data_IF_376131065045
#
_entry.id   IF_376131065045
#
_cell.length_a   1.000
_cell.length_b   1.000
_cell.length_c   1.000
_cell.angle_alpha   90.00
_cell.angle_beta   90.00
_cell.angle_gamma   90.00
#
_symmetry.space_group_name_H-M   'P 1'
#
loop_
_entity.id
_entity.type
_entity.pdbx_description
1 polymer ?
#
# COMPACT_ATOMS: atom_id res chain seq x y z
N UNK A 1 11.27 -7.83 -31.99
CA UNK A 1 11.12 -6.29 -31.64
C UNK A 1 11.93 -5.78 -31.34
N UNK A 2 13.36 -4.67 -31.61
CA UNK A 2 14.18 -4.53 -30.89
C UNK A 2 14.03 -3.35 -29.64
N UNK A 3 14.95 -2.74 -29.15
CA UNK A 3 14.60 -1.84 -27.86
C UNK A 3 14.40 -0.43 -28.72
N UNK A 4 15.37 -0.42 -29.64
CA UNK A 4 16.09 0.76 -30.50
C UNK A 4 14.71 1.01 -31.51
N UNK A 5 14.30 -0.24 -32.10
CA UNK A 5 12.85 0.58 -32.73
C UNK A 5 11.51 0.68 -32.31
N UNK A 6 11.23 -0.02 -30.96
CA UNK A 6 10.51 0.93 -29.57
C UNK A 6 10.65 2.17 -29.55
N UNK A 7 11.47 2.49 -29.33
CA UNK A 7 11.95 4.06 -29.09
C UNK A 7 11.64 4.53 -30.29
N UNK A 8 11.99 4.57 -31.04
CA UNK A 8 11.69 4.96 -32.84
C UNK A 8 10.24 5.26 -32.91
N UNK A 9 9.61 3.95 -32.92
CA UNK A 9 8.00 3.84 -33.01
C UNK A 9 8.02 4.95 -32.24
N UNK A 10 7.67 5.25 -30.53
CA UNK A 10 7.34 5.92 -29.58
C UNK A 10 7.56 7.27 -29.87
N UNK A 11 9.11 7.78 -30.47
CA UNK A 11 9.10 9.34 -30.67
C UNK A 11 8.12 9.92 -32.05
N UNK A 12 8.13 8.56 -33.02
CA UNK A 12 7.36 8.94 -34.44
C UNK A 12 6.20 9.68 -33.88
N UNK A 13 5.16 8.67 -32.63
CA UNK A 13 3.79 8.86 -32.41
C UNK A 13 3.99 10.12 -31.75
N UNK A 14 5.02 10.71 -31.11
CA UNK A 14 5.00 11.92 -30.16
C UNK A 14 5.14 13.09 -31.26
N UNK A 15 5.67 13.27 -32.57
CA UNK A 15 6.06 14.20 -33.19
C UNK A 15 4.75 14.41 -34.21
N UNK A 16 3.86 13.01 -34.45
CA UNK A 16 2.76 13.02 -35.26
C UNK A 16 1.47 13.93 -34.03
N UNK A 17 1.41 13.43 -33.30
CA UNK A 17 0.81 14.18 -31.76
C UNK A 17 1.04 15.55 -31.72
N UNK A 18 2.13 16.39 -31.62
CA UNK A 18 2.68 17.64 -31.70
C UNK A 18 3.32 17.92 -30.36
N UNK A 19 3.47 16.41 -29.75
CA UNK A 19 3.95 16.83 -28.46
C UNK A 19 5.65 16.31 -27.94
N UNK A 20 6.04 17.28 -26.96
CA UNK A 20 7.16 16.96 -26.34
C UNK A 20 7.74 15.35 -26.50
N UNK A 21 8.57 14.99 -26.82
CA UNK A 21 9.49 13.66 -27.04
C UNK A 21 9.27 13.25 -25.54
N UNK A 22 9.04 12.20 -24.87
CA UNK A 22 9.23 11.71 -23.90
C UNK A 22 8.99 10.00 -23.85
N UNK A 23 10.40 9.67 -24.06
CA UNK A 23 11.27 8.01 -24.29
C UNK A 23 11.23 7.59 -22.49
N UNK A 24 10.61 8.38 -21.55
CA UNK A 24 11.07 7.84 -20.09
C UNK A 24 10.37 6.26 -19.89
N UNK A 25 11.10 5.78 -19.02
CA UNK A 25 10.31 3.87 -18.73
C UNK A 25 9.30 4.17 -17.83
N UNK A 26 8.11 3.70 -18.37
CA UNK A 26 6.29 4.02 -17.63
C UNK A 26 6.67 3.03 -16.72
N UNK A 27 7.64 1.60 -17.15
CA UNK A 27 7.38 0.44 -15.90
C UNK A 27 8.12 0.96 -14.62
N UNK A 28 8.41 2.42 -14.16
CA UNK A 28 9.27 2.46 -13.05
C UNK A 28 8.20 3.11 -11.76
N UNK A 29 6.42 3.41 -12.31
CA UNK A 29 5.54 3.23 -11.19
C UNK A 29 4.98 2.06 -11.27
N UNK A 30 5.26 1.45 -12.65
CA UNK A 30 4.36 0.09 -12.48
C UNK A 30 4.76 -1.49 -11.74
N UNK A 31 6.50 -1.63 -11.19
CA UNK A 31 7.12 -2.02 -10.67
C UNK A 31 6.17 -2.16 -9.24
N UNK A 32 6.44 -3.60 -8.90
CA UNK A 32 6.18 -3.74 -7.08
C UNK A 32 4.98 -4.56 -7.08
N UNK A 33 4.26 -4.84 -6.05
CA UNK A 33 3.42 -5.94 -5.32
C UNK A 33 2.10 -5.43 -5.43
N UNK A 34 0.95 -4.85 -5.86
CA UNK A 34 -0.15 -4.61 -6.06
C UNK A 34 -0.77 -4.76 -4.74
N UNK A 35 -0.72 -3.32 -3.93
CA UNK A 35 -1.46 -3.49 -2.25
C UNK A 35 -2.77 -3.71 -2.55
N UNK A 36 -2.80 -4.63 -1.47
CA UNK A 36 -4.31 -4.68 -0.74
C UNK A 36 -4.89 -3.99 0.01
N UNK A 37 -5.99 -4.01 -1.26
CA UNK A 37 -6.65 -2.71 -0.50
C UNK A 37 -7.96 -2.76 0.26
N UNK A 38 -7.73 -2.38 1.29
CA UNK A 38 -8.22 -2.84 2.99
C UNK A 38 -9.14 -2.01 3.25
N UNK A 39 -10.56 -1.97 3.74
CA UNK A 39 -11.10 -0.92 4.25
C UNK A 39 -11.30 -0.78 5.83
N UNK A 40 -10.67 0.03 6.08
CA UNK A 40 -10.06 0.51 7.44
C UNK A 40 -11.66 0.92 8.56
N UNK A 41 -12.28 1.39 7.52
CA UNK A 41 -13.79 1.73 8.42
C UNK A 41 -14.09 0.54 9.24
N UNK A 42 -13.93 -0.96 8.88
CA UNK A 42 -14.34 -1.68 9.66
C UNK A 42 -13.31 -2.04 10.96
N UNK A 43 -12.50 -1.58 11.03
CA UNK A 43 -12.02 -1.15 11.92
C UNK A 43 -12.29 -0.73 12.87
N UNK A 44 -13.19 0.35 13.13
CA UNK A 44 -13.88 1.06 13.74
C UNK A 44 -14.87 0.41 14.59
N UNK A 45 -15.27 -0.22 13.96
CA UNK A 45 -17.05 -1.41 13.98
C UNK A 45 -16.34 -2.37 15.12
N UNK A 46 -15.10 -3.16 14.86
CA UNK A 46 -14.25 -3.65 15.88
C UNK A 46 -14.56 -3.46 17.30
N UNK A 47 -14.81 -4.67 18.41
CA UNK A 47 -14.76 -4.15 19.82
C UNK A 47 -12.96 -3.93 20.22
N UNK A 48 -12.70 -2.59 20.87
CA UNK A 48 -11.26 -2.83 21.20
C UNK A 48 -10.91 -3.54 22.16
N UNK A 49 -11.25 -4.48 22.51
CA UNK A 49 -10.24 -5.83 22.92
C UNK A 49 -10.08 -6.80 21.67
N UNK A 50 -10.55 -6.42 20.82
CA UNK A 50 -10.27 -7.69 19.25
C UNK A 50 -9.45 -6.65 18.41
N UNK A 51 -8.78 -5.64 19.10
CA UNK A 51 -7.70 -4.75 17.76
C UNK A 51 -6.66 -4.65 18.76
N UNK A 52 -6.41 -5.38 19.68
CA UNK A 52 -4.98 -5.61 20.00
C UNK A 52 -3.87 -6.17 19.69
N UNK A 53 -3.82 -7.56 19.31
CA UNK A 53 -2.98 -8.40 18.57
C UNK A 53 -3.41 -8.53 17.25
N UNK A 54 -2.22 -8.17 16.53
CA UNK A 54 -1.92 -8.38 15.27
C UNK A 54 -3.23 -10.12 14.23
N UNK A 55 -3.13 -10.69 15.17
CA UNK A 55 -3.82 -12.14 15.26
C UNK A 55 -5.10 -12.01 15.32
N UNK A 56 -5.67 -11.43 16.27
CA UNK A 56 -7.41 -11.18 16.88
C UNK A 56 -8.27 -10.30 15.65
N UNK A 57 -6.97 -9.53 15.20
CA UNK A 57 -7.62 -8.09 14.06
C UNK A 57 -7.53 -8.61 13.10
N UNK A 58 -6.71 -9.69 12.87
CA UNK A 58 -6.51 -10.59 11.38
C UNK A 58 -8.05 -11.56 11.41
N UNK A 59 -8.37 -12.00 12.48
CA UNK A 59 -9.41 -12.82 12.17
C UNK A 59 -10.60 -12.04 12.20
N UNK A 60 -10.79 -11.28 12.95
CA UNK A 60 -12.21 -9.76 12.57
C UNK A 60 -12.00 -9.44 11.26
N UNK A 61 -11.25 -8.79 10.43
CA UNK A 61 -10.68 -8.22 9.15
C UNK A 61 -10.33 -9.30 8.09
N UNK A 62 -11.13 -10.57 8.35
CA UNK A 62 -10.55 -12.02 7.57
C UNK A 62 -9.51 -11.51 6.83
N UNK A 63 -8.35 -11.03 6.85
CA UNK A 63 -7.37 -10.79 6.43
C UNK A 63 -6.14 -11.53 7.17
N UNK A 64 -4.37 -12.40 6.29
CA UNK A 64 -3.50 -12.68 6.80
C UNK A 64 -3.06 -12.01 7.34
N UNK A 65 -2.35 -12.62 8.37
CA UNK A 65 -1.63 -11.63 9.84
C UNK A 65 -0.97 -11.35 9.37
N UNK A 66 0.20 -11.78 8.08
CA UNK A 66 1.32 -11.41 7.51
C UNK A 66 1.21 -10.02 6.47
N UNK A 67 -0.16 -9.71 6.00
CA UNK A 67 -0.70 -8.54 5.70
C UNK A 67 -0.71 -7.21 6.43
N UNK A 68 -1.13 -7.89 7.60
CA UNK A 68 -1.72 -7.07 8.85
C UNK A 68 -0.33 -6.30 9.13
N UNK A 69 0.64 -7.42 9.53
CA UNK A 69 1.99 -7.04 9.94
C UNK A 69 2.97 -6.12 8.97
N UNK A 70 2.25 -6.13 7.52
CA UNK A 70 3.39 -5.19 6.64
C UNK A 70 2.96 -3.75 6.78
N UNK A 71 1.54 -3.85 6.94
CA UNK A 71 0.45 -2.65 6.95
C UNK A 71 0.75 -1.60 8.25
N UNK A 72 1.26 -2.68 9.52
CA UNK A 72 1.62 -2.03 10.48
C UNK A 72 3.26 -1.44 10.30
N UNK A 73 3.98 -1.92 9.70
CA UNK A 73 5.53 -1.34 9.43
C UNK A 73 5.64 -0.46 8.26
N UNK A 74 4.50 -0.23 6.96
CA UNK A 74 4.00 0.74 6.46
C UNK A 74 3.80 1.97 7.20
N UNK A 75 3.23 1.95 8.70
CA UNK A 75 2.85 3.43 9.25
C UNK A 75 0.74 3.08 8.92
N UNK A 76 0.49 2.43 8.13
CA UNK A 76 -0.73 2.88 7.54
C UNK A 76 -1.98 2.45 8.63
N UNK A 77 -1.63 1.96 9.68
CA UNK A 77 -2.37 1.23 11.00
C UNK A 77 -1.40 1.63 12.41
N UNK A 78 -2.40 2.72 13.19
CA UNK A 78 -1.89 3.24 14.65
C UNK A 78 -2.02 1.97 15.66
N UNK A 79 -1.14 1.80 16.31
CA UNK A 79 -1.24 0.72 17.54
C UNK A 79 -2.04 1.36 18.83
N UNK A 80 -3.04 0.83 18.84
CA UNK A 80 -3.78 1.35 20.23
C UNK A 80 -3.02 0.61 21.42
N UNK A 81 -3.11 1.31 22.49
CA UNK A 81 -2.36 0.91 23.70
C UNK A 81 -3.79 1.30 24.57
N UNK A 82 -4.09 0.55 25.49
CA UNK A 82 -5.67 0.73 26.50
C UNK A 82 -4.83 2.53 27.45
N UNK A 83 -5.98 3.20 27.28
CA UNK A 83 -5.18 4.94 27.63
C UNK A 83 -5.72 4.34 30.04
N UNK A 84 -6.07 3.49 30.55
CA UNK A 84 -6.23 3.78 31.34
C UNK A 84 -4.52 2.95 32.16
N UNK A 85 -3.67 3.06 31.48
CA UNK A 85 -2.26 3.01 31.35
C UNK A 85 -1.64 4.51 31.99
N UNK A 86 -2.08 5.34 32.76
CA UNK A 86 -1.33 6.17 33.16
C UNK A 86 0.21 5.61 33.31
N UNK A 87 1.19 6.39 32.62
CA UNK A 87 2.47 5.70 33.03
C UNK A 87 2.89 5.24 34.78
N UNK A 88 3.33 4.41 35.04
CA UNK A 88 3.44 3.79 36.39
C UNK A 88 4.60 4.52 36.14
N UNK A 89 5.15 5.53 37.31
CA UNK A 89 5.64 5.92 37.71
C UNK A 89 6.21 5.09 39.23
N UNK A 90 7.23 5.51 39.60
CA UNK A 90 7.81 4.08 41.14
C UNK A 90 7.28 5.10 41.93
#
# INVERSE_FOLDING_TARGET
MSYVQAIWRTATNYVQEGLPVDVSCKRAKQSGCKKVDIDWSLVATIPLNKRTTIRSLAKELHVKKSTLHKLFKEGMLRRHSNTLKPYLKD
#
